data_IF_481139276732
#
_entry.id   IF_481139276732
#
_cell.length_a   1.000
_cell.length_b   1.000
_cell.length_c   1.000
_cell.angle_alpha   90.00
_cell.angle_beta   90.00
_cell.angle_gamma   90.00
#
_symmetry.space_group_name_H-M   'P 1'
#
loop_
_entity.id
_entity.type
_entity.pdbx_description
1 polymer ?
#
# COMPACT_ATOMS: atom_id res chain seq x y z
N UNK A 1 13.74 5.65 -7.94
CA UNK A 1 12.19 6.11 -8.37
C UNK A 1 11.18 5.83 -7.60
N UNK A 2 11.45 5.66 -6.24
CA UNK A 2 10.64 4.92 -5.33
C UNK A 2 10.51 5.86 -4.00
N UNK A 3 11.36 7.46 -3.86
CA UNK A 3 10.79 8.27 -2.68
C UNK A 3 9.44 8.94 -3.26
N UNK A 4 9.38 9.13 -4.34
CA UNK A 4 7.83 10.06 -4.84
C UNK A 4 6.74 9.17 -4.32
N UNK A 5 7.05 7.88 -4.57
CA UNK A 5 5.79 7.07 -3.91
C UNK A 5 5.73 6.82 -2.32
N UNK A 6 6.68 6.88 -1.87
CA UNK A 6 7.01 6.82 -0.02
C UNK A 6 6.15 8.32 0.37
N UNK A 7 6.86 9.09 -0.39
CA UNK A 7 6.19 10.50 -0.04
C UNK A 7 4.68 11.16 -0.17
N UNK A 8 4.30 10.28 -0.88
CA UNK A 8 2.64 10.36 -1.39
C UNK A 8 1.56 9.53 -0.38
N UNK A 9 2.63 8.02 -0.42
CA UNK A 9 1.51 6.95 0.19
C UNK A 9 1.87 7.25 1.68
N UNK A 10 2.77 7.66 2.54
CA UNK A 10 3.04 7.70 3.80
C UNK A 10 1.89 8.65 4.29
N UNK A 11 1.48 9.74 4.27
CA UNK A 11 1.22 10.30 4.82
C UNK A 11 -0.51 10.61 4.65
N UNK A 12 -0.61 9.82 3.73
CA UNK A 12 -2.34 9.29 3.24
C UNK A 12 -2.17 7.76 4.58
N UNK A 13 -1.77 7.09 4.03
CA UNK A 13 -1.46 6.16 5.48
C UNK A 13 -1.56 6.40 7.09
N UNK A 14 -0.79 7.38 7.47
CA UNK A 14 -0.68 8.26 9.06
C UNK A 14 -2.02 9.01 8.76
N UNK A 15 -2.68 9.91 7.80
CA UNK A 15 -4.15 10.22 8.17
C UNK A 15 -5.31 9.30 8.35
N UNK A 16 -5.10 8.06 7.72
CA UNK A 16 -6.11 7.14 7.70
C UNK A 16 -5.41 5.71 7.58
N UNK A 17 -5.03 5.54 8.70
CA UNK A 17 -4.96 3.70 9.58
C UNK A 17 -5.49 2.85 9.21
N UNK A 18 -4.84 1.79 8.70
CA UNK A 18 -5.33 0.12 9.12
C UNK A 18 -5.97 0.09 9.80
N UNK A 19 -7.72 -0.42 9.99
CA UNK A 19 -7.91 -1.25 11.07
C UNK A 19 -7.07 -2.01 12.35
N UNK A 20 -7.01 -1.33 13.48
CA UNK A 20 -5.86 -2.03 14.63
C UNK A 20 -6.89 -3.20 15.00
N UNK A 21 -6.30 -4.66 14.62
CA UNK A 21 -6.95 -5.23 15.22
C UNK A 21 -6.17 -5.99 16.16
N UNK A 22 -7.11 -6.23 17.25
CA UNK A 22 -6.95 -6.52 18.60
C UNK A 22 -6.02 -5.76 19.42
N UNK A 23 -6.12 -4.66 19.81
CA UNK A 23 -4.80 -3.89 19.80
C UNK A 23 -3.44 -3.29 19.13
N UNK A 24 -3.47 -4.39 18.15
CA UNK A 24 -2.15 -4.06 17.76
C UNK A 24 -2.20 -3.48 16.38
N UNK A 25 -1.60 -2.28 16.48
CA UNK A 25 -1.42 -0.89 14.80
C UNK A 25 -0.59 -1.63 14.25
N UNK A 26 -1.28 -1.86 12.88
CA UNK A 26 -0.44 -2.31 11.68
C UNK A 26 0.25 -0.92 11.48
N UNK A 27 1.61 -0.75 11.03
CA UNK A 27 2.12 0.80 10.75
C UNK A 27 2.78 0.03 9.25
N UNK A 28 2.92 0.80 8.60
CA UNK A 28 3.45 0.50 7.11
C UNK A 28 4.83 1.29 6.93
N UNK A 29 6.09 0.58 6.75
CA UNK A 29 7.21 1.76 6.86
C UNK A 29 7.55 1.81 5.52
N UNK A 30 7.29 1.39 4.55
CA UNK A 30 8.51 1.32 3.49
C UNK A 30 7.02 0.57 2.30
N UNK A 31 6.91 1.57 1.57
CA UNK A 31 5.96 0.89 -0.47
C UNK A 31 7.49 1.23 -1.45
N UNK A 32 7.32 -0.08 -2.32
CA UNK A 32 8.05 -0.27 -3.47
C UNK A 32 7.59 -0.58 -4.32
N UNK A 33 7.79 -0.37 -6.13
CA UNK A 33 7.28 -0.80 -6.98
C UNK A 33 8.20 -1.86 -7.52
N UNK A 34 7.39 -3.43 -7.58
CA UNK A 34 8.46 -4.33 -8.29
C UNK A 34 8.49 -4.18 -10.10
N UNK A 35 10.04 -4.67 -10.76
CA UNK A 35 9.84 -4.50 -11.70
C UNK A 35 9.05 -5.89 -12.42
N UNK A 36 7.55 -5.16 -12.82
CA UNK A 36 7.52 -6.43 -13.23
C UNK A 36 6.27 -5.76 -14.47
N UNK A 37 5.75 -6.29 -15.49
CA UNK A 37 4.99 -6.20 -16.54
C UNK A 37 3.18 -5.27 -16.63
N UNK A 38 3.19 -5.91 -15.19
CA UNK A 38 2.21 -5.16 -14.35
C UNK A 38 2.43 -4.50 -12.95
N UNK A 39 1.93 -3.48 -12.69
CA UNK A 39 2.54 -2.30 -11.68
C UNK A 39 1.85 -3.25 -10.42
N UNK A 40 2.95 -3.47 -9.69
CA UNK A 40 2.58 -4.36 -8.95
C UNK A 40 3.85 -3.38 -7.64
N UNK A 41 3.05 -3.46 -6.49
CA UNK A 41 3.43 -2.76 -5.39
C UNK A 41 3.64 -3.58 -4.08
N UNK A 42 5.00 -3.53 -3.70
CA UNK A 42 5.07 -4.39 -2.32
C UNK A 42 4.99 -3.17 -1.06
N UNK A 43 4.16 -3.48 -0.03
CA UNK A 43 3.73 -2.64 1.01
C UNK A 43 4.45 -3.48 2.14
N UNK A 44 6.00 -2.83 3.05
CA UNK A 44 6.69 -3.81 4.06
C UNK A 44 5.74 -2.92 5.50
N UNK A 45 5.26 -3.83 6.11
CA UNK A 45 4.12 -3.63 7.12
C UNK A 45 4.49 -4.71 8.48
N UNK A 46 4.43 -4.78 9.40
CA UNK A 46 4.72 -4.95 10.85
C UNK A 46 4.12 -6.14 10.99
N UNK A 47 2.86 -6.63 10.46
CA UNK A 47 1.44 -7.28 10.46
C UNK A 47 0.92 -7.57 9.12
N UNK A 48 1.85 -8.11 8.38
CA UNK A 48 0.53 -8.04 6.97
C UNK A 48 -0.88 -9.38 7.07
N UNK A 49 -0.86 -9.97 8.20
CA UNK A 49 -2.09 -11.13 8.31
C UNK A 49 -2.97 -10.38 8.60
N UNK A 50 -3.24 -8.71 9.27
CA UNK A 50 -4.54 -8.30 9.77
C UNK A 50 -4.98 -7.21 8.48
N UNK A 51 -3.88 -6.94 7.50
CA UNK A 51 -5.09 -5.95 6.62
C UNK A 51 -5.66 -7.04 5.90
N UNK A 52 -6.66 -6.78 5.89
CA UNK A 52 -8.37 -6.74 5.13
C UNK A 52 -8.16 -6.33 3.86
N UNK A 53 -9.29 -6.84 3.02
CA UNK A 53 -9.13 -6.69 1.43
C UNK A 53 -9.63 -5.34 1.55
N UNK A 54 -10.81 -4.49 2.09
CA UNK A 54 -10.77 -2.99 1.98
C UNK A 54 -9.98 -2.01 2.25
N UNK A 55 -9.11 -2.21 2.65
CA UNK A 55 -7.50 -1.13 3.08
C UNK A 55 -6.68 -1.71 1.87
N UNK A 56 -6.84 -2.76 1.00
CA UNK A 56 -6.10 -2.86 -0.12
C UNK A 56 -6.45 -2.05 -1.28
N UNK A 57 -7.86 -1.99 -1.26
CA UNK A 57 -8.35 -1.56 -2.69
C UNK A 57 -8.82 -0.09 -2.26
N UNK A 58 -8.90 0.46 -1.37
CA UNK A 58 -8.24 1.68 -0.48
C UNK A 58 -6.74 2.67 -1.13
N UNK A 59 -5.95 1.84 -0.54
CA UNK A 59 -4.69 2.01 -1.12
C UNK A 59 -4.62 2.10 -2.86
N UNK A 60 -5.32 1.22 -3.55
CA UNK A 60 -5.00 0.77 -4.94
C UNK A 60 -5.69 2.15 -4.99
N UNK A 61 -6.79 2.47 -4.75
CA UNK A 61 -7.47 3.70 -5.04
C UNK A 61 -7.10 5.00 -5.31
N UNK A 62 -6.18 5.30 -3.99
CA UNK A 62 -5.29 6.38 -3.93
C UNK A 62 -4.05 6.34 -4.77
N UNK A 63 -3.82 4.91 -4.93
CA UNK A 63 -2.52 5.09 -6.45
C UNK A 63 -2.73 5.30 -7.88
N UNK A 64 -3.68 4.81 -7.93
CA UNK A 64 -4.91 5.37 -9.21
C UNK A 64 -5.09 6.57 -9.31
N UNK A 65 -5.71 7.30 -8.16
CA UNK A 65 -5.46 8.71 -8.27
C UNK A 65 -4.43 9.47 -9.00
N UNK A 66 -3.25 8.74 -8.00
CA UNK A 66 -2.14 10.01 -8.29
C UNK A 66 -1.47 9.45 -9.20
N UNK A 67 -1.39 8.31 -10.23
CA UNK A 67 -0.59 7.27 -11.63
C UNK A 67 -1.91 6.98 -12.37
N UNK A 68 -2.33 7.66 -13.46
CA UNK A 68 -3.07 7.03 -14.54
C UNK A 68 -2.69 5.88 -14.72
N UNK A 69 -3.33 4.79 -13.91
CA UNK A 69 -3.15 3.11 -14.42
C UNK A 69 -4.20 2.81 -14.98
N UNK A 70 -5.23 3.41 -15.87
CA UNK A 70 -6.19 3.09 -16.68
C UNK A 70 -5.96 1.81 -17.58
N UNK A 71 -6.79 1.13 -17.68
CA UNK A 71 -6.55 -0.13 -18.16
C UNK A 71 -5.75 -1.31 -17.86
N UNK A 72 -4.60 -1.27 -16.86
CA UNK A 72 -4.24 -2.04 -16.18
C UNK A 72 -4.42 -2.34 -14.87
N UNK A 73 -4.14 -3.98 -14.31
CA UNK A 73 -4.57 -4.06 -12.98
C UNK A 73 -3.42 -4.25 -11.92
N UNK A 74 -3.99 -2.89 -11.07
CA UNK A 74 -2.82 -2.96 -9.91
C UNK A 74 -2.82 -3.77 -8.86
N UNK A 75 -1.69 -4.68 -8.78
CA UNK A 75 -1.39 -5.24 -7.75
C UNK A 75 -0.58 -5.09 -5.83
N UNK A 76 -1.33 -5.09 -5.26
CA UNK A 76 -0.59 -4.89 -4.03
C UNK A 76 0.00 -6.15 -2.95
N UNK A 77 1.01 -6.62 -2.38
CA UNK A 77 1.33 -7.41 -1.86
C UNK A 77 1.83 -7.03 -0.41
N UNK A 78 1.35 -6.86 0.74
CA UNK A 78 1.99 -6.45 2.18
C UNK A 78 2.47 -8.14 2.38
N UNK A 79 4.09 -7.69 2.53
CA UNK A 79 4.90 -8.49 3.16
C UNK A 79 5.73 -7.70 4.63
N UNK A 80 6.00 -8.80 5.59
CA UNK A 80 6.19 -8.76 6.57
C UNK A 80 8.01 -8.30 6.32
N UNK A 81 8.23 -6.83 6.80
CA UNK A 81 10.10 -7.08 6.83
C UNK A 81 10.41 -7.69 8.08
#
# INVERSE_FOLDING_TARGET
ATSALNDYLLPIIENYPPPATKGKYIKIKYVMQLPTPTPQFACFVNLPQYIKDPYRRFLENKIREEWDFSGVPIQIYFRQK
#
